data_IF_304803201649
#
_entry.id   IF_304803201649
#
_cell.length_a   1.000
_cell.length_b   1.000
_cell.length_c   1.000
_cell.angle_alpha   90.00
_cell.angle_beta   90.00
_cell.angle_gamma   90.00
#
_symmetry.space_group_name_H-M   'P 1'
#
loop_
_entity.id
_entity.type
_entity.pdbx_description
1 polymer ?
#
# COMPACT_ATOMS: atom_id res chain seq x y z
N UNK A 1 2.18 4.51 -12.21
CA UNK A 1 1.13 3.91 -10.84
C UNK A 1 2.05 2.86 -10.48
N UNK A 2 2.38 2.51 -9.37
CA UNK A 2 2.65 1.19 -9.08
C UNK A 2 1.84 0.07 -9.22
N UNK A 3 2.12 -0.86 -8.92
CA UNK A 3 1.78 -2.01 -8.86
C UNK A 3 0.93 -2.34 -7.47
N UNK A 4 -0.59 -3.05 -7.64
CA UNK A 4 -0.89 -3.39 -6.29
C UNK A 4 -0.11 -4.64 -5.61
N UNK A 5 0.06 -5.29 -6.91
CA UNK A 5 0.41 -6.63 -6.89
C UNK A 5 2.10 -6.92 -5.93
N UNK A 6 2.48 -5.82 -6.65
CA UNK A 6 4.24 -5.66 -6.19
C UNK A 6 3.87 -5.19 -4.54
N UNK A 7 3.32 -4.53 -4.13
CA UNK A 7 3.19 -3.85 -2.24
C UNK A 7 2.52 -5.14 -2.13
N UNK A 8 1.71 -5.98 -2.38
CA UNK A 8 1.18 -7.75 -2.26
C UNK A 8 2.12 -7.72 -1.91
N UNK A 9 3.06 -8.36 -2.56
CA UNK A 9 4.63 -9.37 -2.89
C UNK A 9 5.33 -8.74 -1.93
N UNK A 10 5.63 -7.95 -1.77
CA UNK A 10 6.62 -7.21 -0.66
C UNK A 10 6.66 -7.47 0.86
N UNK A 11 5.63 -7.51 0.45
CA UNK A 11 4.60 -7.62 2.32
C UNK A 11 4.60 -9.28 3.04
N UNK A 12 4.43 -9.86 2.17
CA UNK A 12 4.21 -11.40 1.80
C UNK A 12 5.13 -11.99 2.02
N UNK A 13 6.26 -11.86 1.36
CA UNK A 13 7.46 -12.70 0.75
C UNK A 13 8.65 -12.07 0.90
N UNK A 14 9.78 -12.76 1.46
CA UNK A 14 11.18 -12.09 1.54
C UNK A 14 11.41 -12.35 0.04
N UNK A 15 12.51 -10.80 -0.20
CA UNK A 15 13.19 -11.54 -1.57
C UNK A 15 14.54 -11.78 -1.42
N UNK A 16 14.71 -12.75 -1.86
CA UNK A 16 15.72 -13.58 -1.95
C UNK A 16 17.25 -13.27 -2.96
N UNK A 17 18.18 -12.79 -3.01
CA UNK A 17 19.45 -12.63 -3.72
C UNK A 17 18.72 -13.57 -4.81
N UNK A 18 18.57 -13.81 -6.11
CA UNK A 18 18.81 -14.36 -7.65
C UNK A 18 20.48 -14.29 -7.71
N UNK A 19 21.36 -13.58 -7.44
CA UNK A 19 22.90 -13.91 -8.24
C UNK A 19 24.11 -12.73 -7.01
N UNK A 20 24.72 -13.45 -6.47
CA UNK A 20 25.78 -12.64 -5.33
C UNK A 20 26.13 -11.07 -5.90
N UNK A 21 25.74 -10.66 -7.14
CA UNK A 21 25.90 -9.41 -7.68
C UNK A 21 24.50 -8.61 -7.27
N UNK A 22 23.66 -9.45 -6.97
CA UNK A 22 22.19 -8.47 -6.65
C UNK A 22 22.38 -7.81 -5.28
N UNK A 23 23.04 -8.25 -4.43
CA UNK A 23 23.24 -7.73 -2.94
C UNK A 23 23.66 -6.33 -3.06
N UNK A 24 25.29 -6.39 -3.36
CA UNK A 24 25.95 -5.31 -3.61
C UNK A 24 25.16 -4.01 -3.86
N UNK A 25 24.11 -4.70 -5.57
CA UNK A 25 23.85 -3.10 -6.38
C UNK A 25 22.87 -2.96 -5.23
N UNK A 26 21.79 -3.52 -4.80
CA UNK A 26 20.88 -3.34 -4.09
C UNK A 26 21.57 -1.94 -3.15
N UNK A 27 22.57 -2.90 -2.09
CA UNK A 27 23.17 -1.63 -1.21
C UNK A 27 23.39 -0.50 -2.12
N UNK A 28 24.04 -0.09 -3.17
CA UNK A 28 24.69 0.61 -4.19
C UNK A 28 23.40 1.73 -4.05
N UNK A 29 22.34 0.97 -4.18
CA UNK A 29 21.21 2.31 -4.44
C UNK A 29 20.49 2.53 -3.49
N UNK A 30 20.49 1.45 -2.03
CA UNK A 30 19.76 2.33 -0.40
C UNK A 30 21.21 3.54 -0.07
N UNK A 31 22.16 3.19 -0.52
CA UNK A 31 23.68 4.26 -0.19
C UNK A 31 22.92 5.52 -1.04
N UNK A 32 22.98 5.40 -2.19
CA UNK A 32 22.39 6.66 -3.42
C UNK A 32 21.20 7.43 -2.32
N UNK A 33 20.11 6.69 -1.98
CA UNK A 33 18.82 7.51 -1.70
C UNK A 33 19.36 7.83 -0.45
N UNK A 34 20.19 6.99 0.69
CA UNK A 34 20.68 7.72 1.93
C UNK A 34 21.24 9.01 1.45
N UNK A 35 22.38 8.95 0.68
CA UNK A 35 22.96 9.82 0.05
C UNK A 35 22.11 11.21 -0.60
N UNK A 36 20.99 11.29 -0.87
CA UNK A 36 20.13 12.49 -1.34
C UNK A 36 19.09 12.22 -0.11
N UNK A 37 18.48 11.76 0.56
CA UNK A 37 17.92 12.13 1.55
C UNK A 37 18.80 12.92 2.99
N UNK A 38 19.99 12.84 3.08
CA UNK A 38 20.73 14.12 3.68
C UNK A 38 21.34 15.28 2.80
N UNK A 39 21.10 15.38 1.34
CA UNK A 39 21.72 16.65 0.15
C UNK A 39 20.94 17.20 0.54
N UNK A 40 21.34 18.82 0.29
CA UNK A 40 20.53 20.01 -0.29
C UNK A 40 20.26 20.00 -1.29
N UNK A 41 20.34 19.34 -2.43
CA UNK A 41 20.26 19.44 -4.00
C UNK A 41 18.62 19.88 -4.44
N UNK A 42 18.59 20.96 -5.30
CA UNK A 42 17.61 21.39 -5.70
C UNK A 42 16.50 19.99 -5.96
N UNK A 43 17.10 19.63 -6.73
CA UNK A 43 16.13 18.29 -6.82
C UNK A 43 16.22 16.85 -6.06
N UNK A 44 16.33 17.15 -4.82
CA UNK A 44 16.63 15.99 -3.97
C UNK A 44 15.27 15.08 -3.88
N UNK A 45 13.93 15.74 -3.79
CA UNK A 45 12.89 14.71 -4.14
C UNK A 45 12.43 14.45 -5.00
N UNK A 46 12.97 14.70 -6.46
CA UNK A 46 12.59 14.22 -7.57
C UNK A 46 13.99 12.61 -8.26
N UNK A 47 15.09 13.20 -7.64
CA UNK A 47 15.97 12.19 -7.52
C UNK A 47 15.26 11.33 -6.42
N UNK A 48 14.72 11.41 -5.35
CA UNK A 48 14.61 10.46 -4.45
C UNK A 48 13.43 9.27 -4.95
N UNK A 49 12.75 10.00 -5.52
CA UNK A 49 11.46 9.54 -6.28
C UNK A 49 11.72 8.22 -8.04
N UNK A 50 12.95 9.26 -8.50
CA UNK A 50 13.60 8.37 -9.57
C UNK A 50 14.07 6.86 -9.06
N UNK A 51 15.03 7.00 -8.18
CA UNK A 51 15.65 6.06 -7.36
C UNK A 51 14.80 5.08 -6.73
N UNK A 52 14.12 5.43 -6.18
CA UNK A 52 12.53 4.26 -5.63
C UNK A 52 12.17 3.75 -6.74
N UNK A 53 11.89 4.25 -7.41
CA UNK A 53 11.08 3.60 -8.72
C UNK A 53 11.82 2.82 -9.73
N UNK A 54 13.24 3.40 -9.89
CA UNK A 54 14.32 2.11 -10.03
C UNK A 54 14.05 0.92 -9.53
N UNK A 55 14.84 1.00 -7.91
CA UNK A 55 14.55 0.13 -7.28
C UNK A 55 13.12 -1.26 -7.13
N UNK A 56 12.14 -0.48 -7.55
CA UNK A 56 10.83 -0.93 -7.17
C UNK A 56 10.80 -1.27 -8.62
N UNK A 57 11.28 -1.15 -9.80
CA UNK A 57 11.36 -2.02 -11.07
C UNK A 57 11.94 -3.18 -11.42
N UNK A 58 13.31 -3.09 -10.81
CA UNK A 58 14.50 -4.26 -10.70
C UNK A 58 14.03 -5.04 -9.20
N UNK A 59 13.22 -4.77 -8.27
CA UNK A 59 12.54 -6.11 -7.32
C UNK A 59 11.63 -6.52 -8.35
N UNK A 60 10.69 -5.53 -8.94
CA UNK A 60 9.51 -6.23 -9.65
C UNK A 60 10.23 -7.07 -11.07
N UNK A 61 11.05 -6.86 -11.44
CA UNK A 61 11.47 -7.92 -12.90
C UNK A 61 11.74 -9.00 -11.90
N UNK A 62 12.94 -9.45 -10.31
CA UNK A 62 13.18 -9.87 -10.14
C UNK A 62 11.91 -10.83 -9.17
N UNK A 63 10.78 -10.44 -8.83
CA UNK A 63 9.77 -10.82 -8.61
C UNK A 63 8.75 -11.80 -9.98
N UNK A 64 8.85 -11.00 -11.03
CA UNK A 64 8.41 -11.81 -12.48
C UNK A 64 9.05 -13.14 -12.80
N UNK A 65 10.20 -12.97 -12.61
CA UNK A 65 11.37 -14.08 -13.14
C UNK A 65 10.82 -15.10 -12.30
N UNK A 66 11.17 -15.36 -11.27
CA UNK A 66 10.88 -15.80 -9.99
C UNK A 66 9.41 -16.68 -9.90
N UNK A 67 8.32 -15.73 -10.06
CA UNK A 67 6.76 -16.13 -10.41
C UNK A 67 6.73 -17.23 -11.55
N UNK A 68 7.30 -16.81 -12.82
CA UNK A 68 7.23 -17.43 -13.52
C UNK A 68 8.16 -19.27 -13.07
N UNK A 69 9.00 -19.07 -12.23
CA UNK A 69 9.62 -20.43 -12.42
C UNK A 69 8.67 -21.15 -10.91
N UNK A 70 7.89 -20.85 -10.15
CA UNK A 70 7.04 -21.03 -8.73
C UNK A 70 6.29 -21.72 -9.47
N UNK A 71 5.18 -21.21 -10.48
CA UNK A 71 3.92 -21.47 -10.99
C UNK A 71 3.41 -23.14 -11.01
N UNK A 72 4.22 -24.15 -10.85
CA UNK A 72 4.26 -25.53 -10.63
C UNK A 72 4.24 -26.17 -8.83
N UNK A 73 4.08 -25.19 -7.65
CA UNK A 73 4.00 -25.41 -6.36
C UNK A 73 2.60 -24.52 -5.43
N UNK A 74 2.11 -23.73 -6.12
CA UNK A 74 1.32 -23.00 -5.28
C UNK A 74 -0.09 -22.76 -5.93
N UNK A 75 -1.42 -22.75 -4.68
CA UNK A 75 -2.77 -22.74 -4.86
C UNK A 75 -2.77 -21.38 -6.06
N UNK A 76 -2.56 -21.18 -7.33
CA UNK A 76 -2.40 -20.33 -8.19
C UNK A 76 -3.86 -19.40 -8.28
N UNK A 77 -5.11 -19.88 -7.75
CA UNK A 77 -6.24 -19.51 -7.99
C UNK A 77 -6.45 -18.53 -7.03
N UNK A 78 -6.17 -18.76 -5.75
CA UNK A 78 -6.35 -17.89 -4.18
C UNK A 78 -5.31 -16.45 -4.34
N UNK A 79 -4.15 -16.69 -4.91
CA UNK A 79 -2.82 -15.61 -5.23
C UNK A 79 -3.99 -15.23 -6.16
N UNK A 80 -4.45 -15.56 -7.64
CA UNK A 80 -5.25 -14.93 -8.35
C UNK A 80 -6.28 -13.78 -8.15
N UNK A 81 -7.14 -14.68 -6.99
CA UNK A 81 -8.28 -14.02 -6.42
C UNK A 81 -7.33 -12.81 -4.93
N UNK A 82 -6.36 -12.97 -4.90
CA UNK A 82 -6.18 -12.32 -3.98
C UNK A 82 -5.34 -10.98 -4.90
N UNK A 83 -4.80 -10.91 -5.75
CA UNK A 83 -4.43 -10.09 -7.01
C UNK A 83 -5.55 -9.00 -7.52
N UNK A 84 -6.93 -9.63 -7.64
CA UNK A 84 -8.01 -9.13 -8.05
C UNK A 84 -8.65 -8.33 -7.47
N UNK A 85 -8.23 -8.64 -5.97
CA UNK A 85 -9.04 -7.96 -4.45
C UNK A 85 -8.21 -6.35 -4.89
N UNK A 86 -6.88 -6.88 -4.56
CA UNK A 86 -6.10 -5.88 -3.88
C UNK A 86 -6.12 -4.82 -5.26
N UNK A 87 -6.44 -5.30 -6.32
CA UNK A 87 -6.73 -4.03 -7.97
C UNK A 87 -7.77 -3.55 -7.69
N UNK A 88 -9.21 -3.98 -7.18
CA UNK A 88 -10.62 -3.71 -6.90
C UNK A 88 -10.22 -2.50 -5.39
N UNK A 89 -9.49 -3.06 -4.26
CA UNK A 89 -9.57 -1.83 -3.43
C UNK A 89 -8.66 -0.19 -3.91
N UNK A 90 -7.40 -0.85 -4.46
CA UNK A 90 -7.13 0.50 -5.39
C UNK A 90 -7.92 1.56 -6.58
N UNK A 91 -9.08 0.99 -6.60
CA UNK A 91 -10.12 1.60 -7.39
C UNK A 91 -10.81 1.88 -6.89
N UNK A 92 -11.54 1.33 -6.18
CA UNK A 92 -12.93 2.21 -4.95
C UNK A 92 -12.64 1.77 -3.31
N UNK A 93 -11.58 1.82 -2.48
CA UNK A 93 -11.29 1.84 -1.24
C UNK A 93 -11.81 3.27 -0.78
N UNK A 94 -11.96 4.83 -1.52
CA UNK A 94 -12.50 5.64 -0.96
C UNK A 94 -14.30 5.75 -1.58
N UNK A 95 -14.85 4.89 -2.12
CA UNK A 95 -16.08 4.70 -1.97
C UNK A 95 -16.74 3.35 -1.14
N UNK A 96 -16.41 2.84 -1.65
CA UNK A 96 -16.30 1.29 -1.13
C UNK A 96 -15.81 0.39 0.35
N UNK A 97 -16.03 1.03 1.81
CA UNK A 97 -15.71 0.09 2.76
C UNK A 97 -16.31 -0.79 3.11
N UNK A 98 -17.07 -1.32 2.80
CA UNK A 98 -17.58 -3.50 3.15
C UNK A 98 -16.78 -4.07 1.94
N UNK A 99 -16.67 -4.94 2.44
CA UNK A 99 -16.00 -6.56 2.25
C UNK A 99 -16.76 -6.84 1.03
N UNK A 100 -18.36 -7.04 1.60
CA UNK A 100 -19.40 -7.62 0.41
C UNK A 100 -19.41 -6.80 -0.95
N UNK A 101 -19.30 -5.62 -0.84
CA UNK A 101 -18.68 -4.52 -2.21
C UNK A 101 -17.66 -5.41 -3.01
N UNK A 102 -16.47 -5.85 -2.20
CA UNK A 102 -15.27 -6.53 -3.43
C UNK A 102 -15.52 -8.13 -3.36
N UNK A 103 -16.36 -8.61 -2.64
CA UNK A 103 -16.82 -10.12 -2.44
C UNK A 103 -17.47 -10.59 -3.38
N UNK A 104 -18.77 -9.12 -4.19
CA UNK A 104 -19.80 -9.40 -5.57
C UNK A 104 -19.17 -8.97 -6.62
N UNK A 105 -18.08 -8.06 -6.62
CA UNK A 105 -17.30 -7.67 -7.85
C UNK A 105 -16.47 -9.04 -7.99
N UNK A 106 -16.05 -9.60 -7.50
CA UNK A 106 -15.37 -11.24 -7.68
C UNK A 106 -16.20 -12.11 -7.74
N UNK A 107 -17.88 -12.52 -7.32
CA UNK A 107 -18.44 -12.85 -7.38
C UNK A 107 -18.18 -14.55 -6.01
N UNK A 108 -17.93 -14.05 -5.21
CA UNK A 108 -17.57 -14.84 -4.28
C UNK A 108 -18.60 -14.26 -3.39
N UNK A 109 -18.50 -15.18 -1.86
CA UNK A 109 -18.92 -14.79 -0.59
C UNK A 109 -17.65 -14.32 0.14
N UNK A 110 -17.92 -13.20 0.83
CA UNK A 110 -17.38 -12.00 2.02
C UNK A 110 -16.59 -12.93 2.67
N UNK A 111 -17.32 -14.29 3.14
CA UNK A 111 -16.55 -15.20 3.76
C UNK A 111 -15.03 -15.49 3.03
N UNK A 112 -15.62 -16.37 2.30
CA UNK A 112 -14.82 -17.08 1.38
C UNK A 112 -13.30 -16.08 0.58
N UNK A 113 -13.87 -15.16 0.26
CA UNK A 113 -12.99 -13.95 0.14
C UNK A 113 -12.13 -13.21 1.82
N UNK A 114 -12.79 -12.92 2.80
CA UNK A 114 -11.97 -13.01 4.40
C UNK A 114 -11.31 -14.20 4.36
N UNK A 115 -11.47 -15.24 4.07
CA UNK A 115 -10.78 -16.51 3.81
C UNK A 115 -9.47 -16.63 3.45
N UNK A 116 -9.30 -16.13 1.91
CA UNK A 116 -8.38 -16.44 0.85
C UNK A 116 -7.76 -15.18 1.61
N UNK A 117 -7.84 -14.15 1.27
CA UNK A 117 -7.06 -13.05 1.76
C UNK A 117 -6.48 -13.31 3.43
N UNK A 118 -6.84 -13.88 4.15
CA UNK A 118 -5.97 -13.86 5.40
C UNK A 118 -5.17 -15.13 4.89
N UNK A 119 -5.66 -15.86 4.60
CA UNK A 119 -4.23 -17.22 4.16
C UNK A 119 -3.04 -16.49 2.98
N UNK A 120 -3.37 -15.54 1.91
CA UNK A 120 -2.35 -15.45 1.26
C UNK A 120 -1.96 -13.53 2.22
N UNK A 121 -2.14 -13.19 2.87
CA UNK A 121 -1.54 -11.75 2.76
C UNK A 121 -1.32 -11.53 4.41
N UNK A 122 -1.93 -12.94 5.64
CA UNK A 122 -1.98 -12.66 6.88
C UNK A 122 -3.04 -12.33 7.63
N UNK A 123 -3.80 -10.91 7.08
CA UNK A 123 -4.53 -9.68 7.46
C UNK A 123 -5.65 -10.04 6.49
N UNK A 124 -7.13 -9.93 7.56
CA UNK A 124 -8.12 -9.90 6.90
C UNK A 124 -8.62 -8.91 5.51
N UNK A 125 -9.05 -8.94 4.64
CA UNK A 125 -10.08 -8.26 3.69
C UNK A 125 -10.18 -6.71 4.01
N UNK A 126 -10.88 -6.91 5.17
CA UNK A 126 -11.24 -5.82 6.29
C UNK A 126 -9.95 -5.10 6.44
N UNK A 127 -9.46 -5.58 7.51
CA UNK A 127 -7.98 -4.78 7.96
C UNK A 127 -7.24 -4.07 6.96
N UNK A 128 -7.00 -4.41 5.32
CA UNK A 128 -6.86 -3.88 4.36
C UNK A 128 -7.68 -2.79 3.84
N UNK A 129 -8.68 -2.90 3.51
CA UNK A 129 -9.66 -2.06 3.17
C UNK A 129 -9.40 -0.54 4.06
N UNK A 130 -9.49 -0.88 5.84
CA UNK A 130 -9.06 -0.13 6.43
C UNK A 130 -7.60 0.66 6.29
N UNK A 131 -6.54 -0.13 6.47
CA UNK A 131 -5.02 0.39 5.99
C UNK A 131 -4.86 1.37 4.36
N UNK A 132 -5.94 0.98 3.58
CA UNK A 132 -5.82 1.96 2.46
C UNK A 132 -6.34 3.08 2.46
N UNK A 133 -7.88 3.16 3.68
CA UNK A 133 -8.28 4.39 3.80
C UNK A 133 -7.38 5.38 4.70
N UNK A 134 -6.97 4.48 5.26
CA UNK A 134 -6.09 5.08 6.35
C UNK A 134 -4.77 6.16 6.37
N UNK A 135 -4.04 5.24 5.06
CA UNK A 135 -3.09 5.39 4.61
C UNK A 135 -3.34 6.54 3.66
N UNK A 136 -4.72 7.00 2.69
CA UNK A 136 -4.97 8.24 2.09
C UNK A 136 -5.54 9.42 2.89
N UNK A 137 -6.25 9.43 4.03
CA UNK A 137 -6.34 10.18 5.27
C UNK A 137 -4.95 10.74 5.50
N UNK A 138 -4.30 10.01 5.82
CA UNK A 138 -2.54 10.48 6.42
C UNK A 138 -1.70 11.21 5.12
N UNK A 139 -2.14 11.27 3.72
CA UNK A 139 -1.63 11.57 2.95
C UNK A 139 -2.47 12.86 2.32
N UNK A 140 -3.45 13.11 2.73
CA UNK A 140 -4.32 13.86 2.58
C UNK A 140 -4.21 15.21 3.76
N UNK A 141 -4.03 14.44 4.80
CA UNK A 141 -3.50 15.32 5.86
C UNK A 141 -2.24 16.23 5.80
N UNK A 142 -1.20 15.41 5.46
CA UNK A 142 0.22 15.85 5.18
C UNK A 142 0.63 16.89 4.22
N UNK A 143 -0.11 16.50 2.54
CA UNK A 143 0.27 17.14 1.52
C UNK A 143 -0.81 17.64 1.18
N UNK A 144 -1.68 18.34 1.51
CA UNK A 144 -2.73 18.90 1.43
C UNK A 144 -3.07 19.98 2.23
N UNK A 145 -3.79 21.27 2.21
CA UNK A 145 -4.63 22.10 2.86
C UNK A 145 -5.92 22.06 3.31
N UNK A 146 -6.15 20.83 2.49
CA UNK A 146 -7.55 20.38 3.27
C UNK A 146 -7.95 20.50 4.39
N UNK A 147 -9.01 21.35 4.79
CA UNK A 147 -9.91 21.11 6.05
C UNK A 147 -10.37 19.69 6.36
N UNK A 148 -10.69 19.85 7.58
CA UNK A 148 -10.98 18.43 8.11
C UNK A 148 -12.33 17.49 7.49
N UNK A 149 -13.35 18.65 7.10
CA UNK A 149 -14.39 18.32 6.67
C UNK A 149 -14.55 18.10 4.87
N UNK A 150 -13.33 18.25 4.33
CA UNK A 150 -13.11 18.32 2.68
C UNK A 150 -12.25 17.35 2.57
N UNK A 151 -11.41 16.90 3.73
CA UNK A 151 -11.08 15.26 3.78
C UNK A 151 -11.94 14.18 4.09
N UNK A 152 -13.16 14.44 4.64
CA UNK A 152 -14.18 13.76 4.70
C UNK A 152 -14.63 13.52 3.52
N UNK A 153 -15.06 14.58 2.62
CA UNK A 153 -15.81 14.54 1.57
C UNK A 153 -15.28 13.44 0.72
N UNK A 154 -14.23 13.78 0.41
CA UNK A 154 -12.87 13.30 -0.66
C UNK A 154 -12.71 11.80 0.23
N UNK A 155 -12.83 11.72 1.39
CA UNK A 155 -12.88 9.63 1.75
C UNK A 155 -14.18 9.25 2.22
N UNK A 156 -15.23 9.42 1.38
CA UNK A 156 -16.47 9.61 1.22
C UNK A 156 -16.92 8.80 2.87
N UNK A 157 -17.03 9.62 4.13
CA UNK A 157 -17.35 10.31 5.26
C UNK A 157 -18.22 10.40 5.32
N UNK A 158 -19.95 10.28 5.76
CA UNK A 158 -20.47 11.50 6.22
C UNK A 158 -20.48 12.48 7.06
N UNK A 159 -19.23 12.82 7.92
CA UNK A 159 -19.13 14.06 8.30
C UNK A 159 -17.74 13.87 9.26
N UNK A 160 -17.20 15.07 9.54
CA UNK A 160 -15.75 15.03 10.03
C UNK A 160 -15.83 14.05 11.09
N UNK A 161 -16.85 14.27 12.62
CA UNK A 161 -17.44 13.60 13.21
C UNK A 161 -16.90 11.86 12.99
N UNK A 162 -17.34 11.47 11.91
CA UNK A 162 -17.15 9.74 11.25
C UNK A 162 -16.00 9.56 11.14
N UNK A 163 -15.24 10.52 10.40
CA UNK A 163 -13.70 10.29 10.02
C UNK A 163 -13.05 10.52 10.98
N UNK A 164 -13.42 11.51 12.01
CA UNK A 164 -12.20 11.37 13.47
C UNK A 164 -12.02 9.85 13.85
N UNK A 165 -13.71 9.72 14.78
CA UNK A 165 -13.66 8.39 15.44
C UNK A 165 -13.33 7.68 14.66
N UNK A 166 -13.57 7.28 12.97
CA UNK A 166 -12.79 6.32 12.67
C UNK A 166 -11.21 6.37 12.69
N UNK A 167 -10.39 7.46 12.00
CA UNK A 167 -9.10 7.79 12.25
C UNK A 167 -8.52 7.42 13.91
N UNK A 168 -8.98 8.17 14.46
CA UNK A 168 -8.43 7.69 15.69
C UNK A 168 -8.69 6.17 16.56
N UNK A 169 -9.81 5.99 16.07
CA UNK A 169 -10.06 4.36 16.19
C UNK A 169 -8.74 3.63 15.92
N UNK A 170 -8.66 4.04 14.45
CA UNK A 170 -7.57 2.86 13.88
C UNK A 170 -6.24 3.71 14.03
N UNK A 171 -5.86 5.07 14.43
CA UNK A 171 -4.07 5.41 14.69
C UNK A 171 -3.74 5.47 16.23
N UNK A 172 -5.06 5.74 17.12
CA UNK A 172 -4.64 6.00 17.86
C UNK A 172 -4.65 7.46 18.73
N UNK A 173 -4.67 8.55 17.46
CA UNK A 173 -4.60 10.00 16.97
C UNK A 173 -5.66 10.32 16.57
N UNK A 174 -5.75 12.13 16.70
CA UNK A 174 -6.52 12.95 16.88
C UNK A 174 -6.62 13.16 15.15
N UNK A 175 -6.88 13.75 14.08
CA UNK A 175 -6.64 14.18 12.94
C UNK A 175 -5.74 15.34 12.38
N UNK A 176 -6.06 16.41 13.83
CA UNK A 176 -5.59 17.58 14.21
C UNK A 176 -3.47 17.10 14.74
N UNK A 177 -3.65 16.26 15.85
CA UNK A 177 -2.74 15.89 16.38
C UNK A 177 -1.74 15.65 15.23
N UNK A 178 -1.85 14.30 14.61
CA UNK A 178 -1.62 13.97 13.63
C UNK A 178 -0.95 14.95 11.99
N UNK A 179 -2.11 15.71 11.50
CA UNK A 179 -1.40 17.09 11.38
C UNK A 179 -0.59 17.65 11.29
N UNK A 180 -0.14 18.15 13.28
CA UNK A 180 0.38 18.88 13.71
C UNK A 180 2.11 17.98 13.55
N UNK A 181 1.71 16.99 14.24
CA UNK A 181 2.90 16.29 14.03
C UNK A 181 3.90 15.88 13.24
N UNK A 182 3.35 16.64 11.86
CA UNK A 182 4.24 16.48 10.64
C UNK A 182 4.60 17.62 10.32
N UNK A 183 4.47 18.93 10.76
CA UNK A 183 4.53 20.37 10.75
C UNK A 183 5.89 20.51 11.42
N UNK A 184 6.06 19.83 12.50
CA UNK A 184 7.88 19.65 13.12
C UNK A 184 8.55 19.01 12.30
N UNK A 185 8.33 18.74 11.56
CA UNK A 185 9.98 17.56 10.39
C UNK A 185 9.86 17.79 9.30
#
# INVERSE_FOLDING_TARGET
RFSPHFFFYMRTHYWYPQSERDIPRIYNYLGMIKDKVTSQDIYRRELIIHLLRYLYLELFNAYQKESTLMTARRDTRKEELANKFFGLIMKHFKENKDVAFYADKLCITSKYLTMVIKETSGKSAKDWIVEYIILEIKALLKNTNLNIQEIAIKTNFANQSSLGRFFRKHTGMSLSQYRMSNLEQ
#
